data_IF_421332889344
#
_entry.id   IF_421332889344
#
_cell.length_a   1.000
_cell.length_b   1.000
_cell.length_c   1.000
_cell.angle_alpha   90.00
_cell.angle_beta   90.00
_cell.angle_gamma   90.00
#
_symmetry.space_group_name_H-M   'P 1'
#
loop_
_entity.id
_entity.type
_entity.pdbx_description
1 polymer ?
#
# COMPACT_ATOMS: atom_id res chain seq x y z
N UNK A 1 25.76 15.47 10.75
CA UNK A 1 25.66 16.54 9.67
C UNK A 1 24.52 15.99 8.95
N UNK A 2 24.45 14.73 8.23
CA UNK A 2 23.32 15.03 6.95
C UNK A 2 22.05 14.92 7.88
N UNK A 3 21.69 14.24 9.24
CA UNK A 3 20.60 14.25 9.66
C UNK A 3 20.18 15.57 9.94
N UNK A 4 21.08 16.47 10.61
CA UNK A 4 20.88 18.11 11.02
C UNK A 4 20.10 18.91 9.52
N UNK A 5 20.85 18.60 8.28
CA UNK A 5 20.34 19.05 6.94
C UNK A 5 19.04 18.35 6.69
N UNK A 6 19.13 17.66 7.10
CA UNK A 6 17.50 16.70 6.10
C UNK A 6 16.48 17.02 7.51
N UNK A 7 16.89 17.34 8.90
CA UNK A 7 15.50 17.78 9.80
C UNK A 7 15.21 19.42 9.07
N UNK A 8 15.84 20.19 8.71
CA UNK A 8 15.80 21.56 8.28
C UNK A 8 14.63 21.58 6.74
N UNK A 9 14.29 20.33 6.00
CA UNK A 9 14.24 20.58 5.10
C UNK A 9 12.66 19.74 5.03
N UNK A 10 11.67 20.74 5.48
CA UNK A 10 10.06 19.98 5.42
C UNK A 10 9.33 19.11 4.08
N UNK A 11 10.12 19.50 2.91
CA UNK A 11 9.68 18.31 1.46
C UNK A 11 10.19 17.00 2.16
N UNK A 12 11.53 16.99 2.54
CA UNK A 12 11.94 15.90 2.99
C UNK A 12 11.13 14.70 3.70
N UNK A 13 10.57 15.36 4.56
CA UNK A 13 9.85 15.35 6.12
C UNK A 13 8.46 14.73 5.09
N UNK A 14 7.75 15.11 4.85
CA UNK A 14 6.60 15.11 3.89
C UNK A 14 6.64 14.15 2.54
N UNK A 15 7.57 14.39 2.02
CA UNK A 15 7.46 13.25 1.19
C UNK A 15 8.31 11.36 1.49
N UNK A 16 9.26 11.36 2.54
CA UNK A 16 9.54 10.48 3.40
C UNK A 16 8.42 9.75 3.99
N UNK A 17 7.37 10.62 5.19
CA UNK A 17 5.93 10.42 5.50
C UNK A 17 5.27 9.66 4.79
N UNK A 18 4.92 10.35 3.57
CA UNK A 18 3.97 9.98 2.03
C UNK A 18 4.65 8.60 1.50
N UNK A 19 5.49 8.53 1.46
CA UNK A 19 6.12 7.03 0.78
C UNK A 19 6.20 6.07 1.82
N UNK A 20 6.39 6.11 3.24
CA UNK A 20 6.45 5.19 4.45
C UNK A 20 4.92 4.71 4.35
N UNK A 21 3.99 5.86 4.66
CA UNK A 21 2.46 5.37 5.02
C UNK A 21 2.14 4.33 3.20
N UNK A 22 2.48 4.97 1.85
CA UNK A 22 2.25 4.83 0.83
C UNK A 22 2.68 3.17 1.03
N UNK A 23 4.13 2.71 1.22
CA UNK A 23 4.68 1.45 1.42
C UNK A 23 3.91 0.42 2.31
N UNK A 24 3.81 1.16 3.53
CA UNK A 24 2.97 0.28 4.98
C UNK A 24 1.90 -0.06 4.57
N UNK A 25 0.74 0.30 3.98
CA UNK A 25 -0.37 -0.19 3.55
C UNK A 25 0.03 -1.19 2.30
N UNK A 26 0.78 -0.73 1.21
CA UNK A 26 1.34 -1.68 0.28
C UNK A 26 1.91 -3.21 0.60
N UNK A 27 2.81 -3.02 1.58
CA UNK A 27 3.56 -4.17 2.11
C UNK A 27 2.73 -5.29 2.98
N UNK A 28 1.78 -4.12 3.40
CA UNK A 28 1.04 -4.98 4.89
C UNK A 28 -0.51 -5.72 3.54
N UNK A 29 -0.49 -4.87 3.06
CA UNK A 29 -1.48 -5.55 2.51
C UNK A 29 -1.17 -7.04 1.38
N UNK A 30 -0.06 -6.38 0.65
CA UNK A 30 0.34 -7.40 -0.47
C UNK A 30 0.73 -8.81 0.16
N UNK A 31 0.74 -8.88 1.55
CA UNK A 31 1.08 -10.06 2.28
C UNK A 31 0.04 -11.02 2.24
N UNK A 32 -1.07 -10.17 2.34
CA UNK A 32 -2.18 -11.54 2.70
C UNK A 32 -3.30 -10.91 0.98
N UNK A 33 -2.20 -10.48 0.22
CA UNK A 33 -3.27 -10.75 -1.20
C UNK A 33 -3.66 -12.12 -1.77
N UNK A 34 -2.41 -12.89 -1.59
CA UNK A 34 -2.81 -14.17 -2.20
C UNK A 34 -4.15 -14.62 -1.05
N UNK A 35 -3.61 -14.94 -0.15
CA UNK A 35 -5.22 -15.56 1.11
C UNK A 35 -6.24 -14.78 1.00
N UNK A 36 -6.58 -13.38 0.59
CA UNK A 36 -7.50 -12.67 0.16
C UNK A 36 -8.40 -13.53 -1.42
N UNK A 37 -7.33 -14.00 -2.17
CA UNK A 37 -7.74 -14.62 -3.42
C UNK A 37 -8.42 -15.59 -3.33
N UNK A 38 -7.70 -16.58 -2.14
CA UNK A 38 -8.43 -17.69 -2.28
C UNK A 38 -9.27 -17.74 -1.01
N UNK A 39 -9.42 -17.08 -0.18
CA UNK A 39 -10.66 -17.16 0.76
C UNK A 39 -11.97 -16.64 0.08
N UNK A 40 -11.52 -15.07 -0.92
CA UNK A 40 -12.52 -14.51 -0.87
C UNK A 40 -13.64 -14.80 -2.77
N UNK A 41 -12.69 -15.24 -3.26
CA UNK A 41 -12.92 -16.26 -4.78
C UNK A 41 -12.50 -17.92 -5.02
N UNK A 42 -12.06 -18.12 -3.98
CA UNK A 42 -11.98 -19.76 -3.61
C UNK A 42 -11.12 -20.01 -5.09
N UNK A 43 -10.17 -19.62 -5.12
CA UNK A 43 -9.00 -19.55 -6.18
C UNK A 43 -8.19 -20.48 -5.54
N UNK A 44 -7.46 -21.62 -6.44
CA UNK A 44 -6.38 -22.48 -6.41
C UNK A 44 -5.11 -21.37 -5.75
N UNK A 45 -4.48 -21.95 -4.96
CA UNK A 45 -2.74 -21.44 -5.01
C UNK A 45 -2.01 -21.05 -6.17
N UNK A 46 -2.48 -21.59 -6.72
CA UNK A 46 -1.38 -21.20 -8.55
C UNK A 46 -2.38 -20.49 -9.25
N UNK A 47 -3.41 -19.94 -8.72
CA UNK A 47 -4.12 -19.20 -9.91
C UNK A 47 -3.81 -18.10 -9.24
N UNK A 48 -4.25 -18.12 -7.64
CA UNK A 48 -3.73 -16.48 -7.47
C UNK A 48 -2.59 -16.21 -7.05
N UNK A 49 -1.74 -16.95 -6.70
CA UNK A 49 -0.32 -16.49 -6.93
C UNK A 49 0.68 -16.16 -8.30
N UNK A 50 0.08 -17.32 -9.40
CA UNK A 50 1.56 -17.05 -10.50
C UNK A 50 0.51 -16.28 -11.36
N UNK A 51 -0.87 -16.54 -11.59
CA UNK A 51 -1.42 -15.74 -13.07
C UNK A 51 -2.00 -14.42 -12.30
N UNK A 52 -2.68 -14.29 -11.36
CA UNK A 52 -3.03 -13.15 -10.86
C UNK A 52 -1.66 -11.97 -10.13
N UNK A 53 -1.44 -12.39 -9.14
CA UNK A 53 -0.32 -11.76 -8.35
C UNK A 53 1.11 -11.36 -8.90
N UNK A 54 1.68 -12.45 -10.05
CA UNK A 54 2.39 -11.91 -10.86
C UNK A 54 1.96 -10.95 -12.14
N UNK A 55 0.65 -11.01 -12.63
CA UNK A 55 0.23 -10.04 -13.29
C UNK A 55 0.13 -8.46 -12.63
N UNK A 56 -0.46 -8.17 -11.56
CA UNK A 56 0.07 -7.49 -10.46
C UNK A 56 1.25 -7.11 -10.39
N UNK A 57 2.20 -7.36 -10.17
CA UNK A 57 3.98 -7.35 -9.81
C UNK A 57 4.30 -7.17 -11.76
N UNK A 58 3.89 -7.42 -12.96
CA UNK A 58 4.48 -6.96 -13.91
C UNK A 58 3.55 -5.34 -13.80
N UNK A 59 2.40 -5.34 -13.26
CA UNK A 59 2.03 -3.89 -13.19
C UNK A 59 2.74 -2.97 -13.05
N UNK A 60 3.05 -3.07 -11.51
CA UNK A 60 3.86 -2.85 -10.68
C UNK A 60 5.36 -2.44 -11.17
N UNK A 61 5.83 -3.18 -12.01
CA UNK A 61 6.85 -2.74 -12.70
C UNK A 61 6.94 -1.54 -14.03
N UNK A 62 5.91 -1.70 -14.50
CA UNK A 62 5.51 -1.04 -15.67
C UNK A 62 4.76 0.38 -14.73
N UNK A 63 4.44 0.89 -13.73
CA UNK A 63 4.38 2.00 -12.90
C UNK A 63 5.65 2.28 -12.42
N UNK A 64 6.33 1.99 -11.89
CA UNK A 64 7.54 2.23 -11.57
C UNK A 64 8.41 3.19 -12.72
N UNK A 65 9.09 2.11 -13.82
CA UNK A 65 8.79 2.85 -14.83
C UNK A 65 8.57 3.95 -15.62
N UNK A 66 6.95 3.86 -15.86
CA UNK A 66 6.42 5.36 -15.88
C UNK A 66 6.59 6.25 -14.78
N UNK A 67 6.89 6.11 -13.08
CA UNK A 67 6.97 7.04 -12.24
C UNK A 67 8.50 7.47 -12.42
N UNK A 68 9.53 7.06 -13.32
CA UNK A 68 10.81 7.42 -13.46
C UNK A 68 10.66 8.79 -14.70
N UNK A 69 9.68 7.95 -15.48
CA UNK A 69 9.44 8.88 -17.46
C UNK A 69 9.25 10.32 -16.66
N UNK A 70 7.92 9.77 -16.07
CA UNK A 70 6.96 11.06 -15.62
C UNK A 70 7.97 12.23 -15.25
N UNK A 71 8.72 11.63 -14.09
CA UNK A 71 10.15 12.38 -13.12
C UNK A 71 10.72 13.01 -13.79
N UNK A 72 11.41 12.10 -14.83
CA UNK A 72 12.30 12.85 -15.39
C UNK A 72 12.09 13.55 -16.50
N UNK A 73 10.75 13.84 -17.20
CA UNK A 73 10.01 14.94 -18.00
C UNK A 73 9.58 16.08 -17.38
N UNK A 74 8.92 15.85 -16.42
CA UNK A 74 8.74 17.26 -15.45
C UNK A 74 9.27 17.52 -14.75
N UNK A 75 9.90 17.09 -13.80
CA UNK A 75 10.37 17.59 -12.20
C UNK A 75 11.74 18.18 -12.89
N UNK A 76 12.34 18.29 -13.83
CA UNK A 76 13.40 18.95 -14.00
C UNK A 76 12.93 20.85 -14.56
N UNK A 77 11.72 20.55 -15.17
CA UNK A 77 10.96 22.26 -15.19
C UNK A 77 10.44 22.63 -13.82
N UNK A 78 9.86 21.76 -13.09
CA UNK A 78 8.33 21.64 -12.80
C UNK A 78 8.57 20.62 -11.46
N UNK A 79 9.36 20.78 -10.20
CA UNK A 79 9.92 19.74 -9.23
C UNK A 79 9.06 19.57 -7.94
N UNK A 80 7.92 20.68 -8.17
CA UNK A 80 6.64 19.71 -7.87
C UNK A 80 5.86 18.57 -7.98
N UNK A 81 6.21 17.99 -9.33
CA UNK A 81 6.22 16.74 -10.58
C UNK A 81 6.12 15.38 -9.43
N UNK A 82 7.20 15.90 -8.48
CA UNK A 82 7.92 14.70 -7.54
C UNK A 82 6.83 14.65 -6.73
N UNK A 83 6.48 15.02 -6.14
CA UNK A 83 4.98 15.10 -4.79
C UNK A 83 4.04 15.20 -5.73
N UNK A 84 3.51 15.74 -7.11
CA UNK A 84 2.04 15.73 -7.50
C UNK A 84 2.01 14.62 -8.14
N UNK A 85 2.68 13.90 -9.05
CA UNK A 85 2.86 12.59 -9.78
C UNK A 85 1.97 11.54 -8.49
N UNK A 86 2.74 11.14 -7.50
CA UNK A 86 2.02 9.79 -6.49
C UNK A 86 0.94 10.82 -5.50
N UNK A 87 0.68 11.74 -6.11
CA UNK A 87 -0.73 12.49 -4.76
C UNK A 87 -2.08 12.40 -6.16
N UNK A 88 -1.70 12.38 -7.22
CA UNK A 88 -3.12 12.17 -8.15
C UNK A 88 -2.79 10.67 -8.05
N UNK A 89 -1.66 9.92 -8.06
CA UNK A 89 -1.67 8.36 -8.71
C UNK A 89 -2.57 7.74 -7.56
N UNK A 90 -2.47 8.10 -6.27
CA UNK A 90 -2.98 7.51 -4.81
C UNK A 90 -4.03 8.15 -5.16
N UNK A 91 -4.78 9.02 -5.50
CA UNK A 91 -6.42 9.69 -5.18
C UNK A 91 -6.85 8.00 -6.34
N UNK A 92 -6.40 8.09 -7.53
CA UNK A 92 -7.14 7.25 -8.07
C UNK A 92 -6.80 5.74 -7.49
N UNK A 93 -5.70 5.47 -6.92
CA UNK A 93 -5.49 3.77 -6.20
C UNK A 93 -6.79 3.66 -5.81
N UNK A 94 -6.96 4.81 -4.33
CA UNK A 94 -8.00 4.52 -3.44
C UNK A 94 -9.81 4.09 -4.41
N UNK A 95 -10.25 4.42 -5.17
CA UNK A 95 -11.25 3.51 -5.63
C UNK A 95 -11.29 2.57 -6.83
N UNK A 96 -9.80 2.48 -7.13
CA UNK A 96 -9.84 1.20 -7.70
C UNK A 96 -9.63 -0.24 -6.92
N UNK A 97 -8.69 0.18 -6.12
CA UNK A 97 -8.30 -1.01 -5.29
C UNK A 97 -9.64 -1.42 -3.97
N UNK A 98 -10.09 0.00 -3.68
CA UNK A 98 -12.01 -0.71 -2.37
C UNK A 98 -12.72 -1.38 -3.31
N UNK A 99 -12.93 -0.62 -4.69
CA UNK A 99 -14.26 -1.36 -5.43
C UNK A 99 -13.39 -3.01 -6.04
N UNK A 100 -12.22 -2.80 -6.35
CA UNK A 100 -11.06 -4.39 -6.34
C UNK A 100 -11.51 -5.14 -5.25
N UNK A 101 -11.69 -4.84 -4.43
CA UNK A 101 -11.51 -5.96 -2.97
C UNK A 101 -12.88 -5.90 -2.45
N UNK A 102 -13.83 -4.84 -3.16
CA UNK A 102 -15.14 -5.68 -2.54
C UNK A 102 -16.00 -6.36 -3.89
N UNK A 103 -15.44 -5.99 -5.32
CA UNK A 103 -15.73 -6.60 -6.63
C UNK A 103 -16.34 -8.58 -6.19
N UNK A 104 -17.47 -8.88 -6.49
CA UNK A 104 -17.77 -10.01 -6.30
C UNK A 104 -16.91 -11.20 -8.04
N UNK A 105 -17.09 -10.35 -8.71
CA UNK A 105 -16.36 -10.80 -10.16
C UNK A 105 -14.75 -10.47 -9.91
N UNK A 106 -14.19 -11.59 -10.50
CA UNK A 106 -12.69 -11.66 -10.81
C UNK A 106 -12.72 -10.71 -12.37
N UNK A 107 -13.58 -10.74 -13.15
CA UNK A 107 -13.74 -10.05 -14.54
C UNK A 107 -13.21 -8.64 -14.30
N UNK A 108 -13.42 -7.97 -13.09
CA UNK A 108 -13.96 -6.32 -12.63
C UNK A 108 -13.03 -6.36 -11.58
N UNK A 109 -12.63 -7.55 -11.20
CA UNK A 109 -11.03 -7.11 -9.45
C UNK A 109 -10.18 -6.96 -9.89
N UNK A 110 -9.80 -8.51 -10.93
CA UNK A 110 -8.35 -8.04 -11.11
C UNK A 110 -7.76 -7.14 -11.95
N UNK A 111 -8.68 -6.52 -13.41
CA UNK A 111 -8.06 -5.40 -14.03
C UNK A 111 -7.80 -3.54 -12.80
N UNK A 112 -9.52 -3.72 -12.43
CA UNK A 112 -9.51 -2.51 -11.21
C UNK A 112 -7.86 -2.79 -10.64
N UNK A 113 -7.42 -3.61 -9.80
CA UNK A 113 -6.36 -3.91 -8.91
C UNK A 113 -5.12 -3.42 -10.01
N UNK A 114 -4.75 -4.51 -11.20
CA UNK A 114 -4.01 -3.87 -11.91
C UNK A 114 -3.47 -2.62 -12.17
N UNK A 115 -4.81 -1.93 -12.26
CA UNK A 115 -4.38 -0.11 -13.25
C UNK A 115 -3.99 0.06 -11.47
N UNK A 116 -4.74 0.07 -10.47
CA UNK A 116 -4.68 0.59 -9.16
C UNK A 116 -3.16 0.11 -8.31
N UNK A 117 -2.52 -1.04 -9.09
CA UNK A 117 -0.82 -1.16 -8.88
C UNK A 117 -0.06 -0.76 -9.44
N UNK A 118 -0.45 -0.34 -10.86
CA UNK A 118 0.52 0.03 -11.96
C UNK A 118 0.81 1.92 -11.47
N UNK A 119 -0.57 2.74 -10.88
CA UNK A 119 -0.64 3.99 -10.34
C UNK A 119 0.19 4.00 -8.96
N UNK A 120 -0.02 3.17 -7.71
CA UNK A 120 0.04 2.66 -6.85
C UNK A 120 2.04 2.85 -7.45
N UNK A 121 2.53 2.49 -7.28
CA UNK A 121 4.20 2.22 -7.92
C UNK A 121 4.99 3.60 -8.58
N UNK A 122 4.24 4.49 -8.38
CA UNK A 122 4.71 5.93 -8.84
C UNK A 122 5.05 6.67 -7.56
N UNK A 123 5.08 6.11 -6.44
CA UNK A 123 5.51 6.83 -5.39
C UNK A 123 7.16 6.00 -5.04
N UNK A 124 7.59 5.19 -5.64
CA UNK A 124 9.21 4.91 -5.96
C UNK A 124 10.13 6.20 -6.69
N UNK A 125 9.64 7.01 -7.35
CA UNK A 125 10.65 7.80 -7.91
C UNK A 125 10.83 8.78 -6.79
N UNK A 126 9.74 9.28 -6.20
CA UNK A 126 10.20 10.68 -5.36
C UNK A 126 11.44 9.95 -3.43
N UNK A 127 10.82 8.51 -3.38
CA UNK A 127 11.31 7.61 -2.66
C UNK A 127 13.04 8.05 -2.96
N UNK A 128 13.18 8.32 -4.16
CA UNK A 128 14.91 8.18 -4.19
C UNK A 128 15.27 9.98 -4.48
N UNK A 129 14.29 10.54 -5.48
CA UNK A 129 14.71 11.74 -5.94
C UNK A 129 14.71 13.01 -4.74
N UNK A 130 13.72 12.85 -3.82
CA UNK A 130 13.89 14.13 -2.63
C UNK A 130 14.65 13.91 -2.14
N UNK A 131 15.58 12.63 -1.10
CA UNK A 131 16.10 12.67 -0.72
C UNK A 131 17.73 13.03 -0.82
N UNK A 132 18.09 12.67 -2.29
CA UNK A 132 18.95 12.74 -3.04
C UNK A 132 18.98 14.31 -3.78
N UNK A 133 18.36 15.12 -3.55
CA UNK A 133 17.91 16.44 -4.20
C UNK A 133 17.99 17.64 -2.86
N UNK A 134 17.78 16.98 -2.06
CA UNK A 134 17.88 18.22 -0.99
C UNK A 134 19.29 18.32 0.10
N UNK A 135 20.11 17.51 -0.72
CA UNK A 135 21.34 17.40 -0.16
C UNK A 135 22.53 17.27 -0.68
N UNK A 136 23.85 17.80 -0.65
CA UNK A 136 25.25 17.50 -1.48
C UNK A 136 25.56 16.62 -1.85
N UNK A 137 26.20 16.18 -3.20
CA UNK A 137 26.37 15.09 -3.73
C UNK A 137 27.28 13.75 -2.79
N UNK A 138 27.94 14.38 -1.68
CA UNK A 138 29.04 13.48 -1.17
C UNK A 138 27.91 13.06 0.19
N UNK A 139 26.39 13.42 0.35
CA UNK A 139 25.40 13.16 1.24
C UNK A 139 24.53 12.21 0.69
N UNK A 140 24.02 12.15 -0.68
CA UNK A 140 22.94 11.37 -1.11
C UNK A 140 22.96 10.09 -0.84
N UNK A 141 24.44 9.40 -1.12
CA UNK A 141 23.37 8.20 -0.22
C UNK A 141 23.10 7.92 1.31
N UNK A 142 23.46 8.12 1.80
CA UNK A 142 23.63 8.78 3.28
C UNK A 142 21.78 9.21 3.30
N UNK A 143 21.35 9.92 2.59
CA UNK A 143 19.93 10.90 2.89
C UNK A 143 18.68 9.46 2.27
N UNK A 144 19.12 8.50 0.99
CA UNK A 144 18.59 7.67 0.59
C UNK A 144 18.65 6.45 1.67
N UNK A 145 19.36 6.37 2.20
CA UNK A 145 20.02 4.99 3.12
C UNK A 145 19.13 5.09 4.28
N UNK A 146 19.12 6.73 5.23
CA UNK A 146 18.02 6.92 6.11
C UNK A 146 16.63 7.02 5.85
N UNK A 147 15.93 7.20 4.51
CA UNK A 147 14.60 7.06 3.85
C UNK A 147 14.24 5.70 4.21
N UNK A 148 15.32 4.96 3.20
CA UNK A 148 15.29 3.58 3.28
C UNK A 148 14.74 2.65 4.63
N UNK A 149 15.43 3.31 6.05
CA UNK A 149 15.65 2.70 7.04
C UNK A 149 14.10 2.94 7.50
N UNK A 150 13.88 4.37 7.19
CA UNK A 150 12.65 4.65 7.40
C UNK A 150 11.29 3.95 7.42
N UNK A 151 11.21 3.59 6.18
CA UNK A 151 9.99 2.95 4.61
C UNK A 151 10.52 1.61 5.60
N UNK A 152 11.58 0.89 5.30
CA UNK A 152 11.36 -0.45 5.86
C UNK A 152 11.02 -0.64 6.92
N UNK A 153 11.49 0.06 8.17
CA UNK A 153 11.23 -0.28 9.62
C UNK A 153 10.04 0.14 9.89
N UNK A 154 9.01 1.00 9.13
CA UNK A 154 7.77 1.36 9.65
C UNK A 154 6.70 0.67 8.17
N UNK A 155 7.15 0.40 7.18
CA UNK A 155 6.51 0.31 6.41
C UNK A 155 6.37 -1.75 6.03
N UNK A 156 7.64 -2.23 5.93
CA UNK A 156 7.75 -3.80 6.48
C UNK A 156 7.43 -3.95 7.56
N UNK A 157 8.17 -3.55 8.40
CA UNK A 157 8.17 -4.24 10.28
C UNK A 157 6.31 -3.81 10.56
N UNK A 158 5.54 -3.30 10.42
CA UNK A 158 4.30 -2.61 11.39
C UNK A 158 3.47 -3.22 10.22
N UNK A 159 3.87 -3.46 8.92
CA UNK A 159 2.24 -3.06 8.12
C UNK A 159 1.57 -4.33 8.23
N UNK A 160 2.07 -5.85 7.83
CA UNK A 160 1.81 -7.41 7.91
C UNK A 160 0.93 -7.57 8.97
N UNK A 161 1.53 -7.07 10.58
CA UNK A 161 1.29 -7.41 11.74
C UNK A 161 0.08 -6.82 11.85
N UNK A 162 -0.41 -5.24 11.84
CA UNK A 162 -1.43 -4.54 12.12
C UNK A 162 -2.39 -4.81 10.89
N UNK A 163 -2.15 -5.16 9.80
CA UNK A 163 -3.04 -6.19 9.03
C UNK A 163 -3.98 -7.19 9.38
N UNK A 164 -2.73 -7.87 9.95
CA UNK A 164 -3.28 -9.55 10.60
C UNK A 164 -4.26 -9.16 11.78
N UNK A 165 -3.75 -8.51 12.85
CA UNK A 165 -4.35 -7.74 14.02
C UNK A 165 -5.65 -7.44 13.86
N UNK A 166 -6.20 -6.29 12.61
CA UNK A 166 -7.41 -5.79 11.91
C UNK A 166 -7.61 -6.95 11.86
N UNK A 167 -7.32 -7.52 10.47
CA UNK A 167 -8.15 -8.75 10.26
C UNK A 167 -8.49 -10.02 11.23
N UNK A 168 -8.01 -10.02 12.33
CA UNK A 168 -8.20 -11.23 13.17
C UNK A 168 -9.48 -10.04 13.87
N UNK A 169 -9.65 -9.27 14.31
CA UNK A 169 -10.46 -8.29 15.28
C UNK A 169 -11.98 -8.67 14.55
N UNK A 170 -11.77 -7.76 12.89
CA UNK A 170 -12.94 -7.97 12.18
C UNK A 170 -13.70 -9.29 11.84
N UNK A 171 -12.73 -10.34 11.80
CA UNK A 171 -13.33 -11.66 11.86
C UNK A 171 -14.01 -12.02 13.14
N UNK A 172 -13.83 -11.96 13.85
CA UNK A 172 -14.34 -12.27 15.16
C UNK A 172 -15.75 -11.15 15.51
N UNK A 173 -15.76 -9.86 14.98
CA UNK A 173 -17.07 -9.27 14.88
C UNK A 173 -17.61 -9.64 14.14
N UNK A 174 -17.52 -10.47 12.53
CA UNK A 174 -18.38 -10.54 11.62
C UNK A 174 -18.74 -12.26 12.11
N UNK A 175 -17.76 -12.63 12.96
CA UNK A 175 -18.50 -14.12 13.24
C UNK A 175 -19.53 -13.97 14.19
N UNK A 176 -19.01 -13.32 15.23
CA UNK A 176 -20.51 -12.93 16.58
C UNK A 176 -21.95 -12.61 15.69
N UNK A 177 -21.35 -11.65 14.66
CA UNK A 177 -22.68 -11.55 14.00
C UNK A 177 -23.84 -12.28 13.48
N UNK A 178 -22.32 -13.51 12.64
CA UNK A 178 -23.52 -14.75 11.98
C UNK A 178 -23.67 -15.63 12.74
N UNK A 179 -23.51 -15.78 14.20
CA UNK A 179 -23.12 -17.21 14.83
C UNK A 179 -22.91 -16.64 16.16
N UNK A 180 -23.62 -16.44 17.07
CA UNK A 180 -22.42 -15.55 18.75
C UNK A 180 -22.68 -16.65 19.26
N UNK A 181 -23.06 -18.29 19.41
CA UNK A 181 -22.56 -18.69 20.01
C UNK A 181 -20.98 -19.42 19.68
N UNK A 182 -20.69 -18.83 18.29
CA UNK A 182 -19.23 -19.35 17.83
C UNK A 182 -18.18 -18.36 18.62
N UNK A 183 -17.10 -18.86 18.38
CA UNK A 183 -15.65 -18.67 18.32
C UNK A 183 -14.64 -18.82 17.57
N UNK A 184 -13.32 -17.28 17.57
CA UNK A 184 -12.28 -18.01 16.41
C UNK A 184 -11.67 -19.06 16.96
N UNK A 185 -11.69 -19.98 18.24
CA UNK A 185 -10.84 -21.04 18.72
C UNK A 185 -11.95 -22.03 17.97
N UNK A 186 -13.47 -21.72 17.92
CA UNK A 186 -14.00 -23.08 17.92
C UNK A 186 -14.09 -22.96 16.37
N UNK A 187 -13.65 -22.19 15.31
CA UNK A 187 -13.51 -22.52 13.57
C UNK A 187 -12.18 -22.63 13.51
N UNK A 188 -11.30 -23.47 14.63
CA UNK A 188 -9.93 -23.89 14.43
C UNK A 188 -10.37 -25.90 14.17
N UNK A 189 -11.15 -25.94 15.18
CA UNK A 189 -11.38 -27.49 14.77
C UNK A 189 -12.22 -27.85 14.04
N UNK A 190 -11.50 -29.27 13.50
CA UNK A 190 -11.94 -30.43 12.83
C UNK A 190 -13.25 -31.09 13.12
N UNK A 191 -14.06 -30.94 11.61
CA UNK A 191 -15.21 -31.46 12.29
C UNK A 191 -16.79 -30.64 13.10
N UNK A 192 -16.22 -29.54 12.37
CA UNK A 192 -17.72 -28.36 12.36
C UNK A 192 -19.05 -29.06 11.80
N UNK A 193 -20.20 -28.20 12.12
CA UNK A 193 -21.35 -28.60 11.73
C UNK A 193 -21.32 -27.77 10.22
N UNK A 194 -21.35 -28.26 8.95
CA UNK A 194 -21.41 -27.35 7.82
C UNK A 194 -22.33 -26.05 8.08
N UNK A 195 -22.79 -25.79 8.56
CA UNK A 195 -23.35 -24.04 8.63
C UNK A 195 -22.42 -23.52 9.38
N UNK A 196 -21.73 -23.98 10.79
CA UNK A 196 -20.71 -23.31 11.24
C UNK A 196 -19.75 -23.12 10.72
N UNK A 197 -18.98 -24.22 10.14
CA UNK A 197 -18.14 -23.55 8.98
C UNK A 197 -18.02 -22.94 7.82
N UNK A 198 -19.54 -23.13 7.13
CA UNK A 198 -19.77 -22.06 6.04
C UNK A 198 -19.98 -20.60 7.00
N UNK A 199 -19.90 -20.29 8.10
CA UNK A 199 -20.17 -18.98 9.04
C UNK A 199 -18.76 -18.63 9.20
N UNK A 200 -17.95 -20.00 9.70
CA UNK A 200 -16.06 -19.56 9.79
C UNK A 200 -15.88 -18.81 8.86
N UNK A 201 -16.12 -19.57 7.90
CA UNK A 201 -15.08 -18.56 6.46
C UNK A 201 -15.75 -17.63 6.02
N UNK A 202 -16.96 -17.41 5.97
CA UNK A 202 -17.45 -16.21 5.73
C UNK A 202 -16.78 -15.07 6.13
N UNK A 203 -16.83 -15.53 7.65
CA UNK A 203 -16.59 -14.10 8.49
C UNK A 203 -14.93 -13.93 8.25
N UNK A 204 -14.18 -15.25 8.18
CA UNK A 204 -12.54 -15.15 8.10
C UNK A 204 -12.21 -14.66 6.46
N UNK A 205 -13.26 -14.68 5.31
CA UNK A 205 -12.97 -14.03 3.97
C UNK A 205 -13.12 -12.40 4.23
N UNK A 206 -14.67 -12.52 4.95
CA UNK A 206 -14.98 -11.06 5.01
C UNK A 206 -13.93 -9.51 5.94
N UNK A 207 -13.27 -10.63 7.10
CA UNK A 207 -12.57 -9.81 8.36
C UNK A 207 -11.39 -9.44 7.41
N UNK A 208 -10.66 -10.27 6.17
CA UNK A 208 -9.44 -10.04 5.56
C UNK A 208 -10.09 -8.98 4.46
N UNK A 209 -10.93 -8.65 3.93
CA UNK A 209 -11.56 -8.31 2.59
C UNK A 209 -11.71 -6.58 3.19
N UNK A 210 -12.92 -6.54 4.15
CA UNK A 210 -12.23 -5.53 4.95
C UNK A 210 -11.47 -4.87 5.31
N UNK A 211 -10.35 -5.37 6.57
CA UNK A 211 -9.08 -5.28 6.89
C UNK A 211 -8.51 -4.12 6.03
N UNK A 212 -8.49 -5.18 4.77
CA UNK A 212 -7.51 -4.59 3.28
C UNK A 212 -8.01 -3.23 2.61
N UNK A 213 -9.57 -3.39 2.78
CA UNK A 213 -10.44 -2.08 2.59
C UNK A 213 -10.26 -0.80 3.47
N UNK A 214 -9.79 -0.88 4.77
CA UNK A 214 -9.81 0.12 5.60
C UNK A 214 -8.26 0.46 5.14
N UNK A 215 -7.29 -0.12 5.45
CA UNK A 215 -5.85 0.11 4.90
C UNK A 215 -5.79 0.87 3.36
N UNK A 216 -6.95 0.76 2.69
CA UNK A 216 -6.28 1.46 1.72
C UNK A 216 -6.86 3.20 1.61
N UNK A 217 -7.79 3.24 2.78
CA UNK A 217 -8.23 4.43 3.41
C UNK A 217 -7.20 5.57 4.03
N UNK A 218 -6.08 4.26 4.35
CA UNK A 218 -4.74 5.40 4.75
C UNK A 218 -3.91 6.21 3.85
N UNK A 219 -4.08 5.55 3.01
CA UNK A 219 -3.91 6.73 1.46
C UNK A 219 -3.87 7.78 1.48
N UNK A 220 -5.09 8.48 1.96
CA UNK A 220 -5.34 9.63 2.04
C UNK A 220 -4.30 10.44 3.19
N UNK A 221 -3.98 9.93 3.87
CA UNK A 221 -3.26 10.29 4.42
C UNK A 221 -1.61 10.22 4.10
N UNK A 222 -1.18 9.80 3.36
CA UNK A 222 0.03 9.72 2.05
C UNK A 222 -0.07 11.04 1.21
N UNK A 223 -1.76 11.13 0.54
CA UNK A 223 -2.00 12.26 -0.32
C UNK A 223 -1.85 13.46 0.19
N UNK A 224 -2.35 13.66 1.67
CA UNK A 224 -1.85 14.44 3.14
C UNK A 224 -0.42 15.29 2.47
N UNK A 225 0.60 14.03 2.82
CA UNK A 225 1.73 14.80 3.07
C UNK A 225 2.67 14.67 2.06
N UNK A 226 2.29 14.05 0.39
CA UNK A 226 2.20 14.76 -0.99
C UNK A 226 2.10 16.19 -1.40
N UNK A 227 0.97 16.72 -1.11
CA UNK A 227 0.47 17.60 -0.81
C UNK A 227 1.28 18.56 -0.24
N UNK A 228 1.17 18.34 0.97
CA UNK A 228 2.40 19.51 1.71
C UNK A 228 4.03 19.36 1.17
N UNK A 229 4.23 17.95 0.65
CA UNK A 229 5.32 18.60 0.18
C UNK A 229 5.61 19.28 -1.22
N UNK A 230 4.60 19.25 -2.28
CA UNK A 230 4.27 20.28 -2.85
C UNK A 230 4.73 21.49 -3.11
N UNK A 231 4.44 21.96 -1.58
CA UNK A 231 4.54 23.18 -1.68
C UNK A 231 5.82 23.68 -1.02
N UNK A 232 6.27 23.18 -0.47
CA UNK A 232 7.76 23.38 -0.09
C UNK A 232 9.26 22.44 -1.23
N UNK A 233 8.91 21.80 -1.97
CA UNK A 233 10.14 20.72 -2.65
C UNK A 233 11.06 21.69 -3.47
N UNK A 234 10.68 22.75 -4.02
CA UNK A 234 11.07 23.75 -4.84
C UNK A 234 12.34 24.59 -3.87
N UNK A 235 11.51 25.33 -2.90
CA UNK A 235 12.40 25.84 -2.17
C UNK A 235 13.70 24.97 -1.47
N UNK A 236 13.34 23.69 -1.39
CA UNK A 236 14.19 22.89 -0.22
C UNK A 236 15.30 22.10 -1.32
N UNK A 237 15.07 21.62 -2.77
CA UNK A 237 15.45 21.48 -3.75
C UNK A 237 16.67 22.27 -4.33
N UNK A 238 16.17 23.73 -3.69
CA UNK A 238 17.19 24.84 -4.41
C UNK A 238 16.85 25.90 -5.85
N UNK A 239 15.64 25.60 -6.26
CA UNK A 239 15.20 25.34 -7.59
C UNK A 239 14.53 26.53 -7.56
#
# INVERSE_FOLDING_TARGET
>A
EVLRILSQKPAYWHVTMGVTIASFVNYGVGQFFVSFLIRTHELSIFDASVKIAMALAVMAAIGTYMSGYLADRYAQRFPKALALIPMFALIGVIPMHVTGYLAESLWLAVPLMMVGQMLLYTYLCPLYAVPSGVVDSRMRATAVAVTLFIVNLLGYGLGPPLIGGLSTILNATFLSGLDPALTLEACKVSNLAAAAQGACDTANADGLRWSMVLFKCLYLWAIFHFYMASRTIQRDMGR
#
